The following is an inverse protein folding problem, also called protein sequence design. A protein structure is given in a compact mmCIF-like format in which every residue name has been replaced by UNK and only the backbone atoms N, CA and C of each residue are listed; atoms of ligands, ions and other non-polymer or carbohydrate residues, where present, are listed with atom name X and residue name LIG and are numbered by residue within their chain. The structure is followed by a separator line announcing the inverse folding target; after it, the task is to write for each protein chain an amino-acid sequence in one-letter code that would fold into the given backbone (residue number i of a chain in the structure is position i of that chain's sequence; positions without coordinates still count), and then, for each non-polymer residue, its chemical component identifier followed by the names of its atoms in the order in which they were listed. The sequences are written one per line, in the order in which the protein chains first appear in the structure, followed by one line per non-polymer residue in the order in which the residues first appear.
data_IF_298569513067
#
_entry.id   IF_298569513067
#
_cell.length_a   1.000
_cell.length_b   1.000
_cell.length_c   1.000
_cell.angle_alpha   90.00
_cell.angle_beta   90.00
_cell.angle_gamma   90.00
#
_symmetry.space_group_name_H-M   'P 1'
#
loop_
_entity.id
_entity.type
_entity.pdbx_description
1 polymer ?
#
# COMPACT_ATOMS: atom_id res chain seq x y z
N UNK A 1 14.13 -9.95 -16.86
CA UNK A 1 13.91 -8.97 -15.52
C UNK A 1 12.35 -8.93 -15.05
N UNK A 2 12.25 -10.08 -14.04
CA UNK A 2 10.67 -9.60 -13.50
C UNK A 2 10.97 -8.57 -12.58
N UNK A 3 10.27 -7.25 -12.98
CA UNK A 3 10.49 -6.13 -12.44
C UNK A 3 9.93 -5.83 -11.23
N UNK A 4 9.16 -6.59 -10.62
CA UNK A 4 8.43 -7.12 -9.44
C UNK A 4 9.11 -7.84 -8.52
N UNK A 5 10.26 -8.47 -9.05
CA UNK A 5 11.14 -8.75 -7.97
C UNK A 5 12.52 -8.18 -7.88
N UNK A 6 12.53 -6.82 -8.63
CA UNK A 6 13.39 -6.00 -8.37
C UNK A 6 12.62 -4.74 -6.93
N UNK A 7 11.42 -4.80 -7.68
CA UNK A 7 10.79 -3.73 -6.41
C UNK A 7 10.58 -4.63 -5.36
N UNK A 8 10.85 -5.40 -5.28
CA UNK A 8 10.63 -6.52 -3.73
C UNK A 8 11.71 -6.58 -3.15
N UNK A 9 12.40 -6.97 -4.12
CA UNK A 9 14.02 -7.10 -3.27
C UNK A 9 14.90 -5.51 -3.30
N UNK A 10 14.21 -4.51 -3.71
CA UNK A 10 14.69 -3.04 -3.18
C UNK A 10 13.55 -2.62 -2.05
N UNK A 11 12.27 -3.39 -1.73
CA UNK A 11 11.23 -3.31 -0.49
C UNK A 11 12.56 -3.59 0.23
N UNK A 12 12.81 -4.97 0.48
CA UNK A 12 13.32 -5.75 1.59
C UNK A 12 14.70 -5.04 1.90
N UNK A 13 15.25 -5.45 1.02
CA UNK A 13 17.02 -4.76 1.10
C UNK A 13 17.04 -3.54 1.45
N UNK A 14 16.59 -2.68 1.10
CA UNK A 14 16.58 -1.11 1.58
C UNK A 14 15.70 -0.97 2.30
N UNK A 15 14.36 -1.29 2.79
CA UNK A 15 13.68 -0.82 3.54
C UNK A 15 13.61 -1.63 4.95
N UNK A 16 12.79 -2.71 5.01
CA UNK A 16 12.43 -4.17 5.98
C UNK A 16 14.01 -4.43 6.44
N UNK A 17 14.99 -4.96 6.00
CA UNK A 17 15.85 -5.78 6.43
C UNK A 17 16.64 -4.94 7.25
N UNK A 18 17.22 -3.56 6.79
CA UNK A 18 18.15 -2.41 7.45
C UNK A 18 16.94 -1.37 8.80
N UNK A 19 15.81 -1.79 9.22
CA UNK A 19 14.91 -1.09 9.86
C UNK A 19 15.05 -2.05 10.85
N UNK A 20 14.31 -3.69 10.39
CA UNK A 20 13.93 -4.56 11.60
C UNK A 20 15.35 -5.70 11.42
N UNK A 21 16.05 -6.04 10.82
CA UNK A 21 16.72 -7.17 11.29
C UNK A 21 18.14 -6.18 11.43
N UNK A 22 18.53 -5.16 10.92
CA UNK A 22 19.95 -4.74 11.23
C UNK A 22 19.51 -3.62 12.84
N UNK A 23 18.71 -2.63 12.96
CA UNK A 23 18.14 -2.04 13.51
C UNK A 23 17.23 -2.44 14.86
N UNK A 24 16.78 -3.59 14.91
CA UNK A 24 15.66 -4.14 15.68
C UNK A 24 14.58 -3.31 15.97
N UNK A 25 14.21 -2.61 15.06
CA UNK A 25 12.92 -1.74 14.93
C UNK A 25 11.74 -2.26 14.80
N UNK A 26 10.71 -1.89 15.47
CA UNK A 26 9.08 -2.07 14.88
C UNK A 26 8.63 -0.84 14.65
N UNK A 27 7.74 -1.05 13.20
CA UNK A 27 7.32 -0.13 11.82
C UNK A 27 6.04 -0.59 12.07
N UNK A 28 5.43 0.62 11.40
CA UNK A 28 4.52 0.52 10.54
C UNK A 28 4.44 0.76 8.95
N UNK A 29 4.02 -0.07 8.16
CA UNK A 29 4.50 -0.22 6.65
C UNK A 29 3.09 0.25 5.88
N UNK A 30 3.37 1.49 5.65
CA UNK A 30 2.42 2.42 5.02
C UNK A 30 2.82 2.12 3.23
N UNK A 31 1.47 2.17 2.73
CA UNK A 31 1.60 1.56 1.24
C UNK A 31 0.40 1.90 0.48
N UNK A 32 0.94 2.90 -0.30
CA UNK A 32 0.31 3.95 -1.23
C UNK A 32 -0.43 2.93 -2.94
N UNK A 33 -1.66 3.40 -3.20
CA UNK A 33 -1.39 2.80 -4.50
C UNK A 33 -0.92 2.00 -4.92
N UNK A 34 -0.20 1.88 -6.24
CA UNK A 34 0.67 0.36 -6.00
C UNK A 34 1.48 -0.04 -5.62
N UNK A 35 2.00 0.71 -4.29
CA UNK A 35 2.74 -0.17 -3.34
C UNK A 35 2.28 -1.16 -2.33
N UNK A 36 0.51 -1.20 -2.67
CA UNK A 36 -0.20 -2.29 -1.81
C UNK A 36 0.43 -3.41 -2.42
N UNK A 37 0.80 -3.62 -3.91
CA UNK A 37 1.44 -4.47 -4.40
C UNK A 37 2.67 -5.16 -4.21
N UNK A 38 3.79 -4.93 -4.39
CA UNK A 38 5.42 -5.66 -3.98
C UNK A 38 5.49 -5.22 -2.49
N UNK A 39 4.55 -4.77 -1.94
CA UNK A 39 4.63 -4.31 -0.02
C UNK A 39 3.99 -5.11 0.63
N UNK A 40 2.80 -6.21 -0.30
CA UNK A 40 2.16 -7.43 0.34
C UNK A 40 3.35 -8.41 0.09
N UNK A 41 4.28 -8.49 -0.73
CA UNK A 41 5.06 -9.00 -0.60
C UNK A 41 5.86 -9.63 0.42
N UNK A 42 7.12 -8.57 0.47
CA UNK A 42 7.84 -7.85 1.54
C UNK A 42 7.59 -8.44 2.70
N UNK A 43 6.69 -8.25 3.33
CA UNK A 43 6.13 -8.00 4.62
C UNK A 43 5.95 -9.68 4.84
N UNK A 44 6.75 -10.89 4.07
CA UNK A 44 6.26 -11.69 3.99
C UNK A 44 7.79 -12.23 5.87
N UNK A 45 6.97 -13.06 6.84
CA UNK A 45 7.94 -12.96 7.86
C UNK A 45 8.88 -12.35 8.70
N UNK A 46 8.07 -10.89 8.39
CA UNK A 46 8.54 -9.76 8.91
C UNK A 46 7.26 -8.98 10.05
N UNK A 47 6.51 -9.77 10.42
CA UNK A 47 5.43 -9.53 11.04
C UNK A 47 6.23 -9.43 12.65
N UNK A 48 5.72 -8.73 13.65
CA UNK A 48 6.07 -8.60 15.22
C UNK A 48 5.66 -9.88 15.55
N UNK A 49 4.28 -10.29 15.22
CA UNK A 49 4.10 -11.86 15.77
C UNK A 49 4.84 -13.09 15.43
N UNK A 50 5.19 -12.87 14.11
CA UNK A 50 6.05 -14.60 13.82
C UNK A 50 7.38 -13.86 14.18
N UNK A 51 8.43 -12.57 14.21
CA UNK A 51 9.52 -12.47 15.00
C UNK A 51 9.25 -12.46 16.35
N UNK A 52 8.60 -12.16 17.29
CA UNK A 52 8.57 -12.39 18.67
C UNK A 52 8.30 -14.09 19.16
N UNK A 53 7.64 -14.50 18.46
CA UNK A 53 7.64 -16.20 18.20
C UNK A 53 8.83 -17.01 18.03
N UNK A 54 9.66 -16.43 16.93
CA UNK A 54 11.15 -16.64 16.56
C UNK A 54 12.41 -15.95 17.57
N UNK A 55 11.78 -15.33 18.74
CA UNK A 55 12.55 -14.40 19.64
C UNK A 55 13.45 -13.66 18.88
N UNK A 56 12.95 -12.78 17.67
CA UNK A 56 13.78 -11.92 17.26
C UNK A 56 13.27 -10.37 17.27
N UNK A 57 14.28 -9.58 17.55
CA UNK A 57 13.91 -8.20 18.38
C UNK A 57 13.13 -7.52 16.63
N UNK A 58 12.57 -6.41 16.52
CA UNK A 58 12.16 -5.43 15.69
C UNK A 58 10.88 -6.31 15.26
N UNK A 59 9.71 -5.77 13.84
CA UNK A 59 8.83 -6.53 13.20
C UNK A 59 8.15 -5.58 12.60
N UNK A 60 7.14 -5.73 11.94
CA UNK A 60 5.82 -4.98 11.14
C UNK A 60 4.71 -5.13 12.28
N UNK A 61 4.22 -3.79 12.75
CA UNK A 61 3.47 -4.00 13.80
C UNK A 61 1.90 -4.32 13.27
N UNK A 62 1.67 -3.42 12.13
CA UNK A 62 0.47 -3.35 11.19
C UNK A 62 0.67 -2.60 10.12
N UNK A 63 -0.21 -2.58 9.31
CA UNK A 63 -0.12 -2.16 7.95
C UNK A 63 -1.61 -1.14 7.53
N UNK A 64 -1.03 -0.04 6.98
CA UNK A 64 -1.62 0.92 6.27
C UNK A 64 -1.74 0.98 4.89
N UNK A 65 -3.04 0.76 4.15
CA UNK A 65 -2.93 0.83 2.86
C UNK A 65 -3.86 2.17 2.21
N UNK A 66 -3.38 2.87 1.87
CA UNK A 66 -4.47 4.05 1.12
C UNK A 66 -4.20 3.78 -0.48
N UNK A 67 -5.32 3.99 -0.67
CA UNK A 67 -6.32 3.96 -2.68
C UNK A 67 -5.62 2.39 -3.31
N UNK A 68 -5.09 1.59 -2.38
CA UNK A 68 -4.01 0.54 -2.95
C UNK A 68 -5.03 -0.49 -3.20
N UNK A 69 -3.76 -1.18 -4.24
CA UNK A 69 -4.24 -2.64 -4.39
C UNK A 69 -4.46 -3.56 -3.57
N UNK A 70 -4.79 -4.78 -3.33
CA UNK A 70 -4.89 -5.56 -2.77
C UNK A 70 -5.75 -7.00 -3.60
N UNK A 71 -4.75 -7.74 -4.14
CA UNK A 71 -5.05 -8.92 -4.96
C UNK A 71 -4.46 -10.48 -4.20
N UNK A 72 -4.87 -11.24 -5.03
CA UNK A 72 -4.66 -13.00 -4.58
C UNK A 72 -3.32 -13.30 -6.02
N UNK A 73 -3.15 -14.79 -4.85
CA UNK A 73 -1.94 -15.04 -5.96
C UNK A 73 -2.14 -15.38 -7.23
N UNK A 74 -1.55 -14.95 -8.72
CA UNK A 74 -1.91 -14.60 -10.02
C UNK A 74 -2.61 -14.14 -10.90
N UNK A 75 -3.32 -12.99 -9.77
CA UNK A 75 -3.54 -11.91 -10.14
C UNK A 75 -2.17 -10.74 -10.59
N UNK A 76 -2.70 -10.26 -12.14
CA UNK A 76 -2.18 -8.97 -12.54
C UNK A 76 -2.96 -7.87 -12.45
N UNK A 77 -2.21 -6.97 -12.49
CA UNK A 77 -2.66 -4.95 -12.48
C UNK A 77 -3.80 -5.15 -12.99
N UNK A 78 -3.20 -4.93 -14.56
CA UNK A 78 -4.25 -4.79 -15.43
C UNK A 78 -5.70 -5.92 -15.71
N UNK A 79 -5.50 -7.20 -15.07
CA UNK A 79 -6.70 -7.93 -14.72
C UNK A 79 -7.53 -6.98 -13.52
N UNK A 80 -6.75 -6.58 -12.61
CA UNK A 80 -7.59 -5.81 -11.34
C UNK A 80 -8.49 -4.57 -11.93
N UNK A 81 -7.77 -3.94 -12.82
CA UNK A 81 -8.48 -2.59 -13.59
C UNK A 81 -9.68 -3.37 -14.47
N UNK A 82 -9.32 -4.57 -14.68
CA UNK A 82 -10.74 -4.62 -16.05
C UNK A 82 -10.13 -5.22 -17.44
N UNK A 83 -9.03 -6.04 -17.38
CA UNK A 83 -8.35 -6.68 -18.31
C UNK A 83 -7.60 -5.79 -19.86
N UNK A 84 -7.93 -4.22 -19.45
CA UNK A 84 -7.54 -3.10 -20.57
C UNK A 84 -6.96 -2.32 -19.49
N UNK A 85 -5.83 -1.36 -20.14
CA UNK A 85 -4.97 0.08 -19.82
C UNK A 85 -6.80 0.74 -19.52
N UNK A 86 -6.47 1.58 -18.17
CA UNK A 86 -7.75 2.44 -17.71
C UNK A 86 -7.19 3.70 -19.01
N UNK A 87 -8.72 4.31 -18.73
CA UNK A 87 -8.45 5.70 -20.24
C UNK A 87 -7.57 6.82 -19.38
N UNK A 88 -6.73 7.03 -18.33
CA UNK A 88 -6.04 7.37 -18.02
C UNK A 88 -4.42 7.01 -18.20
N UNK A 89 -4.21 5.76 -18.46
CA UNK A 89 -2.93 5.49 -18.84
C UNK A 89 -2.89 5.29 -20.32
N UNK A 90 -1.55 5.77 -20.77
CA UNK A 90 -0.78 5.56 -22.09
C UNK A 90 0.60 4.48 -22.21
N UNK A 91 0.34 3.33 -22.79
CA UNK A 91 1.16 2.72 -22.70
C UNK A 91 2.06 2.54 -23.96
N UNK A 92 3.28 2.61 -23.58
CA UNK A 92 4.46 2.59 -24.67
C UNK A 92 4.93 0.77 -24.78
N UNK A 93 4.41 0.44 -25.96
CA UNK A 93 5.40 -0.84 -26.28
C UNK A 93 6.36 -1.24 -26.50
N UNK A 94 7.17 -0.29 -27.22
CA UNK A 94 8.23 -0.35 -27.28
C UNK A 94 9.82 -0.28 -26.17
N UNK A 95 9.19 0.40 -25.00
CA UNK A 95 10.08 0.71 -23.47
C UNK A 95 9.46 -0.50 -22.28
N UNK A 96 8.41 -0.93 -22.94
CA UNK A 96 7.69 -1.45 -21.71
C UNK A 96 6.74 -0.61 -20.40
N UNK A 97 7.22 0.72 -20.59
CA UNK A 97 6.68 2.26 -19.88
C UNK A 97 5.25 1.89 -20.17
N UNK A 98 4.39 2.12 -18.66
CA UNK A 98 2.95 2.93 -18.88
C UNK A 98 2.97 4.59 -18.04
N UNK A 99 2.51 5.22 -19.00
CA UNK A 99 2.37 7.15 -18.39
C UNK A 99 1.23 7.56 -18.63
N UNK A 100 1.00 8.74 -17.37
CA UNK A 100 -0.59 9.12 -17.55
C UNK A 100 -0.61 10.00 -18.06
N UNK A 101 -2.01 9.81 -18.49
CA UNK A 101 -2.41 11.28 -18.95
C UNK A 101 -3.45 12.24 -18.40
N UNK A 102 -2.89 13.36 -17.88
CA UNK A 102 -2.83 14.27 -17.03
C UNK A 102 -3.22 13.61 -15.53
N UNK A 103 -2.29 13.80 -15.14
CA UNK A 103 -1.47 13.24 -14.08
C UNK A 103 -2.25 14.06 -12.47
N UNK A 104 -2.08 15.26 -13.08
CA UNK A 104 -3.12 16.22 -11.92
C UNK A 104 -4.88 15.87 -12.12
N UNK A 105 -5.58 15.37 -12.78
CA UNK A 105 -6.42 15.41 -12.51
C UNK A 105 -7.09 14.14 -12.16
N UNK A 106 -5.74 12.48 -12.31
CA UNK A 106 -6.21 11.49 -12.27
C UNK A 106 -5.78 11.19 -10.93
N UNK A 107 -4.33 11.47 -10.47
CA UNK A 107 -3.94 11.54 -9.04
C UNK A 107 -3.91 12.11 -7.99
N UNK A 108 -4.08 13.98 -8.61
CA UNK A 108 -3.86 14.94 -7.62
C UNK A 108 -5.11 15.94 -7.62
N UNK A 109 -6.05 15.39 -8.12
CA UNK A 109 -7.26 16.20 -8.16
C UNK A 109 -7.80 17.47 -7.23
N UNK A 110 -7.42 16.89 -5.88
CA UNK A 110 -7.56 17.68 -4.64
C UNK A 110 -6.63 18.43 -4.24
N UNK A 111 -5.29 18.11 -5.52
CA UNK A 111 -4.20 19.04 -4.64
C UNK A 111 -3.58 20.30 -5.12
N UNK A 112 -3.41 21.04 -4.68
CA UNK A 112 -2.93 22.46 -4.73
C UNK A 112 -1.37 22.45 -5.70
N UNK A 113 -0.93 22.76 -7.02
CA UNK A 113 -0.12 22.80 -7.55
C UNK A 113 1.53 23.23 -6.06
N UNK A 114 2.45 22.84 -6.21
CA UNK A 114 3.17 22.03 -7.54
C UNK A 114 3.48 20.39 -6.93
N UNK A 115 2.78 19.62 -6.40
CA UNK A 115 3.33 18.40 -5.64
C UNK A 115 2.83 17.07 -6.47
N UNK A 116 2.97 17.41 -7.99
CA UNK A 116 2.53 16.55 -8.93
C UNK A 116 2.71 15.31 -9.67
N UNK A 117 3.68 14.66 -9.40
CA UNK A 117 4.62 14.38 -10.68
C UNK A 117 5.74 12.60 -9.11
N UNK A 118 5.07 11.30 -9.34
CA UNK A 118 6.30 10.35 -10.05
C UNK A 118 5.03 8.87 -9.05
N UNK A 119 5.28 7.80 -9.51
CA UNK A 119 5.29 6.08 -9.86
C UNK A 119 4.53 5.18 -10.03
N UNK A 120 4.78 4.13 -10.21
CA UNK A 120 3.99 2.96 -11.15
C UNK A 120 5.12 1.55 -10.73
N UNK A 121 4.67 0.28 -10.70
CA UNK A 121 3.27 -0.85 -10.87
C UNK A 121 4.28 -2.26 -11.21
N UNK A 122 3.83 -3.52 -10.14
CA UNK A 122 3.82 -4.75 -10.37
C UNK A 122 3.75 -6.04 -8.93
N UNK A 123 3.54 -6.94 -9.35
CA UNK A 123 2.85 -7.97 -7.75
C UNK A 123 2.99 -8.24 -6.88
N UNK A 124 3.31 -9.78 -6.37
CA UNK A 124 2.47 -9.80 -4.94
C UNK A 124 3.09 -11.44 -4.01
N UNK A 125 2.44 -11.05 -2.83
CA UNK A 125 2.41 -12.38 -1.84
C UNK A 125 2.08 -12.52 -0.35
N UNK A 126 0.39 -11.89 0.19
CA UNK A 126 -0.29 -12.77 1.17
C UNK A 126 0.04 -11.58 2.73
N UNK A 127 -1.03 -11.26 2.81
CA UNK A 127 -1.22 -10.10 4.21
C UNK A 127 -2.00 -10.87 5.28
N UNK A 128 -2.07 -12.25 5.76
CA UNK A 128 -2.55 -13.37 6.51
C UNK A 128 -2.23 -12.66 7.70
N UNK A 129 -0.64 -12.74 7.92
CA UNK A 129 0.32 -12.01 9.32
C UNK A 129 -0.09 -11.14 10.48
N UNK A 130 -1.37 -10.30 10.11
CA UNK A 130 -1.77 -9.10 10.43
C UNK A 130 -3.14 -8.76 10.82
N UNK A 131 -3.75 -9.63 11.15
CA UNK A 131 -5.09 -9.62 11.69
C UNK A 131 -5.47 -8.66 12.47
N UNK A 132 -6.59 -8.07 12.78
CA UNK A 132 -7.07 -6.82 13.58
C UNK A 132 -6.22 -5.87 13.42
N UNK A 133 -4.93 -6.09 12.00
CA UNK A 133 -3.92 -4.97 12.19
C UNK A 133 -3.55 -4.45 10.89
N UNK A 134 -4.25 -4.54 10.16
CA UNK A 134 -5.02 -4.14 8.49
C UNK A 134 -5.64 -3.28 8.85
N UNK A 135 -5.46 -1.59 8.17
CA UNK A 135 -6.11 -0.26 7.92
C UNK A 135 -6.23 -0.19 6.42
N UNK A 136 -7.63 -0.10 5.89
CA UNK A 136 -7.66 0.17 4.56
C UNK A 136 -7.76 1.78 4.79
N UNK A 137 -7.60 2.88 3.93
CA UNK A 137 -7.90 4.16 3.65
C UNK A 137 -8.87 4.34 2.28
N UNK A 138 -9.96 4.08 1.98
CA UNK A 138 -10.78 4.42 1.24
C UNK A 138 -11.20 5.78 0.71
N UNK A 139 -10.75 6.11 -0.21
CA UNK A 139 -10.60 7.82 -0.84
C UNK A 139 -12.27 7.82 -1.81
N UNK A 140 -13.25 8.54 -1.06
CA UNK A 140 -14.33 8.54 -1.99
C UNK A 140 -14.15 9.41 -3.58
N UNK A 141 -13.34 10.39 -3.66
CA UNK A 141 -13.26 11.09 -4.60
C UNK A 141 -12.12 11.05 -5.43
N UNK A 142 -11.06 9.40 -5.65
CA UNK A 142 -10.43 9.14 -6.29
C UNK A 142 -10.83 8.38 -7.89
N UNK A 143 -9.88 9.24 -8.94
CA UNK A 143 -10.18 8.72 -10.34
C UNK A 143 -9.43 7.74 -10.73
N UNK A 144 -7.71 6.93 -9.92
CA UNK A 144 -7.49 6.76 -10.90
C UNK A 144 -7.89 5.14 -10.18
N UNK A 145 -8.19 4.93 -9.35
CA UNK A 145 -8.77 3.77 -8.72
C UNK A 145 -10.03 4.17 -7.60
N UNK A 146 -11.30 4.49 -9.08
CA UNK A 146 -12.85 4.48 -8.42
C UNK A 146 -13.44 3.82 -7.31
N UNK A 147 -14.53 4.54 -6.63
CA UNK A 147 -14.50 4.09 -5.28
C UNK A 147 -14.86 2.21 -5.08
N UNK A 148 -15.82 2.22 -5.95
CA UNK A 148 -16.29 0.63 -6.28
C UNK A 148 -15.18 -0.39 -6.35
N UNK A 149 -14.10 0.03 -7.26
CA UNK A 149 -12.54 -0.99 -7.19
C UNK A 149 -12.00 -0.67 -6.14
N UNK A 150 -12.12 0.05 -5.14
CA UNK A 150 -11.43 0.09 -4.35
C UNK A 150 -12.40 -1.13 -2.83
N UNK A 151 -13.69 -0.40 -2.97
CA UNK A 151 -14.60 -1.36 -2.47
C UNK A 151 -14.38 -2.92 -2.75
N UNK A 152 -14.45 -3.86 -4.19
CA UNK A 152 -13.95 -4.41 -4.91
C UNK A 152 -12.78 -5.13 -4.09
N UNK A 153 -11.65 -4.56 -4.61
CA UNK A 153 -10.07 -5.15 -3.87
C UNK A 153 -10.65 -5.51 -2.02
N UNK A 154 -11.26 -4.56 -1.20
CA UNK A 154 -11.47 -4.98 -0.09
C UNK A 154 -12.59 -6.13 -0.20
N UNK A 155 -13.16 -6.49 -0.61
CA UNK A 155 -14.18 -7.51 -0.67
C UNK A 155 -13.78 -8.87 -1.34
N UNK A 156 -12.46 -8.69 -2.07
CA UNK A 156 -11.98 -10.05 -2.97
C UNK A 156 -10.75 -10.56 -2.51
N UNK A 157 -10.93 -10.46 -1.02
CA UNK A 157 -9.52 -10.67 -0.15
C UNK A 157 -10.28 -11.50 0.92
N UNK A 158 -10.01 -12.71 0.81
CA UNK A 158 -10.62 -13.60 2.44
C UNK A 158 -10.48 -13.13 3.91
N UNK A 159 -9.72 -11.94 4.02
CA UNK A 159 -9.53 -11.28 5.07
C UNK A 159 -9.75 -10.04 5.84
N UNK A 160 -10.08 -9.87 6.72
CA UNK A 160 -10.86 -8.26 7.70
C UNK A 160 -10.16 -7.31 7.63
N UNK A 161 -10.58 -5.82 7.04
CA UNK A 161 -9.95 -4.89 6.89
C UNK A 161 -10.62 -4.39 7.85
N UNK A 162 -9.91 -2.70 8.67
CA UNK A 162 -10.60 -1.99 9.20
C UNK A 162 -10.91 -0.70 8.27
N UNK A 163 -11.68 -0.65 7.54
CA UNK A 163 -12.10 0.15 6.49
C UNK A 163 -11.85 1.82 7.08
N UNK A 164 -11.50 2.60 6.43
CA UNK A 164 -11.68 4.24 7.00
C UNK A 164 -12.01 4.95 5.70
N UNK A 165 -13.56 5.35 5.51
CA UNK A 165 -13.54 6.18 4.02
C UNK A 165 -13.41 7.73 4.32
N UNK A 166 -12.30 8.35 3.70
CA UNK A 166 -11.53 9.60 3.15
C UNK A 166 -12.52 10.48 2.25
N UNK A 167 -13.03 11.50 2.21
CA UNK A 167 -13.83 12.10 1.28
C UNK A 167 -12.40 13.32 0.28
N UNK A 168 -11.27 12.55 -0.11
CA UNK A 168 -10.55 12.66 -0.76
C UNK A 168 -9.97 12.25 -1.94
N UNK A 169 -9.21 12.33 -2.90
CA UNK A 169 -8.49 11.79 -4.09
C UNK A 169 -7.32 11.27 -3.64
N UNK A 170 -6.69 10.45 -4.65
CA UNK A 170 -6.01 9.61 -4.60
C UNK A 170 -4.32 9.77 -4.02
N UNK A 171 -3.74 10.79 -4.09
CA UNK A 171 -2.96 11.35 -3.27
C UNK A 171 -2.99 12.11 -1.81
N UNK A 172 -3.68 11.85 -1.40
CA UNK A 172 -4.40 12.49 -0.19
C UNK A 172 -3.30 12.93 1.06
N UNK A 173 -2.26 12.15 0.80
CA UNK A 173 -0.86 12.73 1.77
C UNK A 173 -0.61 13.88 0.80
N UNK A 174 -0.57 14.75 -0.09
CA UNK A 174 -0.40 16.11 -0.16
C UNK A 174 -1.56 17.17 -0.36
N UNK A 175 -3.01 16.37 -0.44
CA UNK A 175 -4.11 17.22 0.02
C UNK A 175 -4.56 17.74 1.37
N UNK A 176 -4.27 16.56 2.29
CA UNK A 176 -4.81 16.27 3.43
C UNK A 176 -3.66 16.09 4.26
N UNK A 177 -2.42 16.51 4.11
CA UNK A 177 -1.05 15.93 4.94
C UNK A 177 -1.10 15.58 6.34
N UNK A 178 -2.01 17.13 7.03
CA UNK A 178 -2.11 16.84 8.44
C UNK A 178 -3.17 15.93 9.53
N UNK A 179 -4.40 15.85 8.71
CA UNK A 179 -5.69 15.07 8.93
C UNK A 179 -5.06 13.41 8.82
N UNK A 180 -3.91 13.37 7.80
CA UNK A 180 -3.79 12.01 7.44
C UNK A 180 -2.44 12.11 8.59
N UNK A 181 -1.70 12.50 8.61
CA UNK A 181 -0.36 12.45 9.91
C UNK A 181 -1.04 12.20 11.18
N UNK A 182 -2.46 12.52 11.72
CA UNK A 182 -2.72 12.44 12.58
C UNK A 182 -3.77 10.95 12.92
N UNK A 183 -3.87 10.70 11.90
CA UNK A 183 -4.52 9.05 11.77
C UNK A 183 -3.97 8.25 11.37
N UNK A 184 -2.28 8.74 11.15
CA UNK A 184 -1.76 7.21 10.78
C UNK A 184 -0.59 7.14 12.54
N UNK A 185 -0.72 8.16 12.59
CA UNK A 185 -0.06 8.44 14.70
C UNK A 185 -1.03 7.78 15.28
N UNK A 186 -2.45 7.67 15.44
CA UNK A 186 -3.55 7.42 16.01
C UNK A 186 -3.90 6.05 15.93
N UNK A 187 -3.61 4.98 14.52
CA UNK A 187 -3.41 3.40 13.75
C UNK A 187 -2.34 3.44 14.40
N UNK A 188 -1.16 3.65 14.65
CA UNK A 188 0.49 3.15 14.58
C UNK A 188 0.33 3.07 16.14
N UNK A 189 -0.37 4.38 17.20
CA UNK A 189 -0.62 3.79 18.94
C UNK A 189 -1.37 2.78 19.06
N UNK A 190 -2.33 2.16 18.55
CA UNK A 190 -3.46 1.10 18.44
C UNK A 190 -2.74 -0.30 18.25
N UNK A 191 -1.73 -0.32 17.22
CA UNK A 191 -0.88 -0.98 16.42
C UNK A 191 -0.10 -1.41 17.96
N UNK A 192 0.67 -0.28 18.59
CA UNK A 192 2.10 -0.62 19.39
C UNK A 192 1.23 -1.15 20.72
N UNK A 193 0.04 -0.61 20.84
CA UNK A 193 -0.86 -0.61 22.19
C UNK A 193 -0.96 -2.55 22.29
N UNK A 194 -1.03 -3.85 21.42
CA UNK A 194 -1.02 -4.62 20.73
C UNK A 194 -0.06 -5.45 21.72
N UNK A 195 1.02 -4.86 21.53
CA UNK A 195 2.81 -5.75 21.55
C UNK A 195 3.02 -5.38 23.13
N UNK A 196 2.63 -4.14 23.80
CA UNK A 196 2.66 -4.03 25.19
C UNK A 196 1.92 -5.17 26.10
N UNK A 197 2.52 -5.40 27.11
CA UNK A 197 2.45 -6.53 28.32
C UNK A 197 2.24 -4.89 29.27
N UNK A 198 1.36 -5.20 30.10
CA UNK A 198 1.26 -4.46 31.18
C UNK A 198 2.33 -4.95 32.30
#
# INVERSE_FOLDING_TARGET
MDVLTDDVDALEGALLYPLIEQQGRDIVLYLHSYAGFPGSVAIAGYSKAERLAAGKPGGILGLIYQSAFISNPGDTLLQMIGGNYAPWQNPNTQTGLVSVINPKDTFYADVVEPLATTATDLTYYGVAAYDNRRVYLHTNQDQALPPFAQDAFVAGIGVKWNVIKLDTSHSLFYSEPQPLAALLIATTKGFLATYRKD
#
